data_IF_510266927996
#
_entry.id   IF_510266927996
#
_cell.length_a   1.000
_cell.length_b   1.000
_cell.length_c   1.000
_cell.angle_alpha   90.00
_cell.angle_beta   90.00
_cell.angle_gamma   90.00
#
_symmetry.space_group_name_H-M   'P 1'
#
loop_
_entity.id
_entity.type
_entity.pdbx_description
1 polymer ?
#
# COMPACT_ATOMS: atom_id res chain seq x y z
N UNK A 1 0.86 -15.53 12.55
CA UNK A 1 0.88 -14.36 12.15
C UNK A 1 -0.03 -14.38 11.40
N UNK A 2 -1.48 -13.95 11.65
CA UNK A 2 -2.01 -14.18 9.94
C UNK A 2 -1.69 -13.13 9.36
N UNK A 3 -1.47 -13.64 7.97
CA UNK A 3 -1.50 -12.42 6.60
C UNK A 3 -3.05 -12.16 6.05
N UNK A 4 -3.06 -10.75 5.71
CA UNK A 4 -4.19 -9.98 5.51
C UNK A 4 -4.48 -10.43 3.30
N UNK A 5 -3.90 -11.68 3.23
CA UNK A 5 -3.77 -11.86 2.03
C UNK A 5 -5.05 -11.68 1.15
N UNK A 6 -6.13 -11.32 1.57
CA UNK A 6 -7.29 -11.41 0.89
C UNK A 6 -8.43 -9.35 1.27
N UNK A 7 -6.94 -8.47 1.68
CA UNK A 7 -7.47 -7.60 1.76
C UNK A 7 -7.23 -6.86 0.14
N UNK A 8 -8.51 -6.16 0.47
CA UNK A 8 -8.81 -5.04 -0.98
C UNK A 8 -8.70 -3.85 -0.77
N UNK A 9 -8.57 -3.01 -0.28
CA UNK A 9 -8.78 -1.70 0.53
C UNK A 9 -7.89 -1.19 1.83
N UNK A 10 -6.75 -0.19 1.31
CA UNK A 10 -6.03 0.07 2.57
C UNK A 10 -6.14 1.42 2.63
N UNK A 11 -6.70 2.03 3.53
CA UNK A 11 -7.07 3.41 3.43
C UNK A 11 -5.72 3.93 4.65
N UNK A 12 -4.85 4.69 4.51
CA UNK A 12 -3.73 5.47 5.42
C UNK A 12 -3.29 6.69 5.31
N UNK A 13 -4.60 7.71 4.77
CA UNK A 13 -4.69 8.96 4.39
C UNK A 13 -4.56 9.61 5.92
N UNK A 14 -3.65 10.81 5.80
CA UNK A 14 -3.97 11.51 6.60
C UNK A 14 -3.37 10.79 7.72
N UNK A 15 -1.82 10.49 7.67
CA UNK A 15 -0.84 9.94 8.98
C UNK A 15 0.55 10.55 8.22
N UNK A 16 1.42 10.47 9.45
CA UNK A 16 2.87 10.87 9.23
C UNK A 16 3.91 9.88 8.71
N UNK A 17 3.37 8.90 7.95
CA UNK A 17 4.13 7.34 6.93
C UNK A 17 4.90 8.65 6.19
N UNK A 18 6.38 8.02 6.48
CA UNK A 18 7.34 8.43 5.56
C UNK A 18 8.34 7.55 4.89
N UNK A 19 7.76 6.27 4.52
CA UNK A 19 8.07 5.30 3.39
C UNK A 19 7.24 3.81 3.50
N UNK A 20 6.91 3.43 2.72
CA UNK A 20 5.89 2.28 2.19
C UNK A 20 6.69 1.02 2.23
N UNK A 21 6.62 0.71 3.46
CA UNK A 21 7.36 -0.86 4.13
C UNK A 21 6.86 -2.00 2.76
N UNK A 22 8.01 -3.05 2.39
CA UNK A 22 7.88 -3.50 1.24
C UNK A 22 6.89 -4.70 1.57
N UNK A 23 6.03 -5.04 3.59
CA UNK A 23 4.99 -5.72 3.90
C UNK A 23 4.24 -5.02 3.17
N UNK A 24 4.01 -4.09 2.52
CA UNK A 24 2.75 -3.71 1.89
C UNK A 24 2.76 -4.76 0.32
N UNK A 25 3.53 -5.19 -0.22
CA UNK A 25 4.03 -6.10 -1.05
C UNK A 25 3.42 -7.27 -1.12
N UNK A 26 3.09 -7.56 -0.25
CA UNK A 26 2.59 -8.84 0.30
C UNK A 26 1.23 -8.41 0.50
N UNK A 27 0.23 -8.17 -0.13
CA UNK A 27 -1.27 -7.64 -0.41
C UNK A 27 -1.51 -7.63 -1.68
N UNK A 28 -1.13 -8.90 -2.25
CA UNK A 28 -1.62 -9.23 -3.52
C UNK A 28 -2.67 -9.38 -4.08
N UNK A 29 -3.71 -9.39 -2.87
CA UNK A 29 -4.96 -8.98 -3.66
C UNK A 29 -5.58 -7.64 -3.10
N UNK A 30 -4.64 -6.19 -2.72
CA UNK A 30 -5.05 -5.08 -2.61
C UNK A 30 -5.41 -4.17 -4.13
N UNK A 31 -6.14 -3.81 -4.07
CA UNK A 31 -6.81 -3.01 -5.17
C UNK A 31 -6.86 -1.73 -5.14
N UNK A 32 -7.04 -0.85 -4.23
CA UNK A 32 -6.98 0.37 -3.64
C UNK A 32 -6.06 0.40 -2.69
N UNK A 33 -4.67 1.66 -2.85
CA UNK A 33 -3.90 1.98 -1.48
C UNK A 33 -4.03 3.37 -1.44
N UNK A 34 -4.53 4.25 0.17
CA UNK A 34 -5.07 5.66 -0.44
C UNK A 34 -3.71 6.00 0.73
N UNK A 35 -2.51 6.90 0.35
CA UNK A 35 -1.93 7.16 1.36
C UNK A 35 -1.32 8.61 0.79
N UNK A 36 -2.72 9.17 0.53
CA UNK A 36 -2.25 10.81 0.56
C UNK A 36 -2.50 11.70 1.76
N UNK A 37 -2.28 12.46 2.42
CA UNK A 37 -1.88 13.35 3.01
C UNK A 37 -0.53 12.66 4.01
N UNK A 38 0.33 11.97 3.65
CA UNK A 38 1.91 11.42 4.10
C UNK A 38 2.80 11.97 3.53
N UNK A 39 3.86 11.95 4.44
CA UNK A 39 5.01 12.66 4.62
C UNK A 39 6.19 11.34 3.18
N UNK A 40 5.30 10.65 2.73
CA UNK A 40 5.94 9.58 1.03
C UNK A 40 6.77 10.58 0.29
N UNK A 41 8.11 10.70 0.13
CA UNK A 41 8.91 10.86 -0.41
C UNK A 41 8.97 10.17 -2.30
N UNK A 42 9.15 8.35 -2.00
CA UNK A 42 9.43 8.32 -2.97
C UNK A 42 8.37 6.71 -2.84
N UNK A 43 7.80 6.14 -4.01
CA UNK A 43 7.21 5.22 -4.03
C UNK A 43 8.40 3.54 -4.43
N UNK A 44 8.46 2.79 -3.48
CA UNK A 44 9.37 1.87 -3.71
C UNK A 44 9.07 0.54 -4.84
N UNK A 45 9.58 -0.14 -5.64
CA UNK A 45 9.71 -0.62 -6.64
C UNK A 45 8.92 -1.97 -6.13
N UNK A 46 8.61 -2.14 -4.41
CA UNK A 46 8.13 -3.24 -3.82
C UNK A 46 6.63 -3.21 -4.27
N UNK A 47 6.00 -1.80 -4.93
CA UNK A 47 4.76 -1.66 -5.21
C UNK A 47 4.20 -2.10 -6.50
N UNK A 48 4.93 -2.71 -7.18
CA UNK A 48 5.21 -3.04 -8.72
C UNK A 48 4.44 -4.99 -8.06
N UNK A 49 4.79 -5.31 -7.55
CA UNK A 49 4.24 -6.78 -6.82
C UNK A 49 3.09 -6.84 -6.46
N UNK A 50 2.08 -5.33 -6.32
CA UNK A 50 1.16 -5.38 -6.26
C UNK A 50 0.12 -5.99 -7.67
N UNK A 51 0.12 -6.65 -8.10
CA UNK A 51 -0.62 -6.80 -9.38
C UNK A 51 -1.98 -6.48 -9.60
N UNK A 52 -2.94 -6.67 -8.42
CA UNK A 52 -4.07 -6.51 -8.63
C UNK A 52 -4.55 -5.15 -8.64
N UNK A 53 -3.26 -4.16 -8.47
CA UNK A 53 -3.64 -2.73 -7.50
C UNK A 53 -3.98 -1.85 -8.82
N UNK A 54 -5.16 -1.07 -8.58
CA UNK A 54 -5.65 0.04 -9.94
C UNK A 54 -5.84 1.42 -9.30
N UNK A 55 -5.77 1.55 -8.30
CA UNK A 55 -6.09 2.76 -7.70
C UNK A 55 -5.07 2.67 -6.51
N UNK A 56 -4.24 4.03 -6.77
CA UNK A 56 -3.00 4.74 -5.59
C UNK A 56 -3.31 5.93 -5.60
N UNK A 57 -3.58 6.61 -4.37
CA UNK A 57 -4.02 7.84 -4.24
C UNK A 57 -2.53 8.35 -3.04
#
# INVERSE_FOLDING_TARGET
MAQLTSLQYLNLNSNQIREIPEAIARLTSLQSLNLNSNQIREIPEAIARLTSLWVLF
#
